data_IF_508241867686
#
_entry.id   IF_508241867686
#
_cell.length_a   1.000
_cell.length_b   1.000
_cell.length_c   1.000
_cell.angle_alpha   90.00
_cell.angle_beta   90.00
_cell.angle_gamma   90.00
#
_symmetry.space_group_name_H-M   'P 1'
#
loop_
_entity.id
_entity.type
_entity.pdbx_description
1 polymer ?
#
# COMPACT_ATOMS: atom_id res chain seq x y z
N UNK A 1 -8.52 -17.81 -50.60
CA UNK A 1 -10.25 -16.54 -50.05
C UNK A 1 -11.13 -16.99 -50.38
N UNK A 2 -12.27 -17.55 -50.10
CA UNK A 2 -13.29 -17.08 -49.38
C UNK A 2 -14.02 -18.27 -48.84
N UNK A 3 -13.87 -18.96 -47.65
CA UNK A 3 -14.98 -19.51 -47.07
C UNK A 3 -14.85 -19.17 -45.63
N UNK A 4 -14.79 -17.76 -45.55
CA UNK A 4 -15.50 -17.39 -43.85
C UNK A 4 -16.54 -16.36 -44.06
N UNK A 5 -17.53 -16.09 -44.93
CA UNK A 5 -18.61 -15.12 -45.00
C UNK A 5 -20.19 -15.66 -44.80
N UNK A 6 -20.04 -16.86 -44.94
CA UNK A 6 -21.15 -17.15 -44.98
C UNK A 6 -21.83 -18.74 -43.80
N UNK A 7 -21.57 -18.59 -42.55
CA UNK A 7 -21.95 -19.25 -41.71
C UNK A 7 -22.85 -17.89 -41.15
N UNK A 8 -24.19 -18.82 -41.33
CA UNK A 8 -25.48 -18.25 -41.40
C UNK A 8 -25.19 -18.23 -39.39
N UNK A 9 -25.80 -17.63 -38.81
CA UNK A 9 -26.03 -17.72 -37.14
C UNK A 9 -26.61 -18.99 -37.22
N UNK A 10 -26.27 -19.76 -36.37
CA UNK A 10 -28.09 -20.58 -36.07
C UNK A 10 -28.64 -20.05 -34.93
N UNK A 11 -29.61 -19.29 -35.13
CA UNK A 11 -30.66 -18.87 -34.54
C UNK A 11 -31.49 -20.14 -33.62
N UNK A 12 -31.41 -19.47 -32.53
CA UNK A 12 -31.87 -20.15 -31.24
C UNK A 12 -33.55 -19.69 -31.03
N UNK A 13 -34.52 -19.97 -32.35
CA UNK A 13 -35.71 -19.48 -32.04
C UNK A 13 -36.42 -20.34 -32.77
N UNK A 14 -36.72 -21.23 -32.01
CA UNK A 14 -37.82 -21.75 -32.56
C UNK A 14 -38.91 -22.56 -31.15
N UNK A 15 -39.62 -21.33 -30.89
CA UNK A 15 -40.95 -21.43 -30.22
C UNK A 15 -41.78 -20.24 -29.86
N UNK A 16 -42.65 -19.84 -30.62
CA UNK A 16 -43.52 -18.61 -30.63
C UNK A 16 -44.46 -18.51 -29.19
N UNK A 17 -43.97 -18.22 -28.02
CA UNK A 17 -45.40 -17.41 -27.31
C UNK A 17 -45.00 -16.18 -26.80
N UNK A 18 -45.62 -14.72 -27.31
CA UNK A 18 -47.05 -14.33 -26.54
C UNK A 18 -46.29 -13.31 -25.38
N UNK A 19 -45.30 -11.86 -25.72
CA UNK A 19 -44.77 -11.10 -24.88
C UNK A 19 -43.51 -11.68 -23.70
N UNK A 20 -42.33 -12.27 -24.67
CA UNK A 20 -41.44 -12.55 -24.13
C UNK A 20 -40.50 -11.34 -23.62
N UNK A 21 -40.49 -11.65 -22.35
CA UNK A 21 -39.29 -11.06 -21.78
C UNK A 21 -38.76 -12.57 -21.23
N UNK A 22 -37.11 -12.92 -21.68
CA UNK A 22 -36.52 -14.44 -21.84
C UNK A 22 -36.61 -14.14 -19.82
N UNK A 23 -37.45 -14.60 -19.52
CA UNK A 23 -37.52 -14.55 -17.54
C UNK A 23 -35.62 -15.84 -17.17
N UNK A 24 -34.58 -14.65 -17.24
CA UNK A 24 -33.45 -15.05 -17.02
C UNK A 24 -33.66 -16.02 -15.15
N UNK A 25 -34.07 -17.29 -15.08
CA UNK A 25 -33.92 -17.86 -13.65
C UNK A 25 -32.64 -17.99 -13.39
N UNK A 26 -32.20 -17.20 -12.57
CA UNK A 26 -30.96 -17.66 -11.85
C UNK A 26 -30.95 -18.01 -10.39
N UNK A 27 -30.11 -19.27 -10.22
CA UNK A 27 -30.24 -19.96 -8.76
C UNK A 27 -29.90 -19.30 -7.99
N UNK A 28 -30.77 -19.33 -6.97
CA UNK A 28 -30.35 -18.54 -5.45
C UNK A 28 -29.12 -18.82 -4.89
N UNK A 29 -28.00 -20.10 -5.20
CA UNK A 29 -26.91 -20.14 -4.76
C UNK A 29 -26.23 -19.54 -5.70
N UNK A 30 -26.22 -19.42 -6.74
CA UNK A 30 -25.45 -18.82 -7.66
C UNK A 30 -25.35 -16.81 -7.48
N UNK A 31 -26.68 -16.41 -7.11
CA UNK A 31 -26.79 -14.89 -6.32
C UNK A 31 -26.63 -15.06 -4.96
N UNK A 32 -26.18 -16.02 -4.26
CA UNK A 32 -25.38 -16.24 -3.02
C UNK A 32 -23.80 -16.11 -3.36
N UNK A 33 -23.25 -16.83 -4.06
CA UNK A 33 -21.86 -16.47 -4.10
C UNK A 33 -21.84 -15.51 -5.06
N UNK A 34 -22.18 -14.94 -5.70
CA UNK A 34 -22.14 -13.03 -6.09
C UNK A 34 -22.23 -12.74 -5.14
N UNK A 35 -23.13 -12.28 -4.26
CA UNK A 35 -23.25 -11.58 -3.20
C UNK A 35 -21.85 -11.53 -2.24
N UNK A 36 -21.61 -13.12 -1.88
CA UNK A 36 -20.13 -13.61 -1.14
C UNK A 36 -19.16 -12.44 -2.15
N UNK A 37 -18.93 -12.83 -2.75
CA UNK A 37 -17.90 -12.51 -3.98
C UNK A 37 -17.25 -10.75 -3.83
N UNK A 38 -18.79 -9.90 -4.10
CA UNK A 38 -19.10 -8.71 -3.92
C UNK A 38 -18.64 -8.17 -2.26
N UNK A 39 -19.03 -8.86 -1.34
CA UNK A 39 -18.43 -8.61 0.33
C UNK A 39 -16.82 -8.69 0.49
N UNK A 40 -16.23 -9.86 -0.27
CA UNK A 40 -14.81 -9.98 -0.08
C UNK A 40 -14.28 -9.03 -0.87
N UNK A 41 -14.71 -8.69 -2.36
CA UNK A 41 -14.10 -7.65 -2.90
C UNK A 41 -14.16 -6.16 -2.16
N UNK A 42 -15.37 -5.76 -1.25
CA UNK A 42 -15.12 -5.17 -0.45
C UNK A 42 -14.62 -4.71 0.69
N UNK A 43 -14.39 -6.19 1.14
CA UNK A 43 -13.30 -5.90 2.65
C UNK A 43 -12.09 -5.90 2.13
N UNK A 44 -11.40 -6.65 0.65
CA UNK A 44 -10.35 -6.71 0.26
C UNK A 44 -10.19 -4.69 0.30
N UNK A 45 -10.65 -4.06 -0.28
CA UNK A 45 -10.94 -3.02 -0.46
C UNK A 45 -10.63 -1.77 0.24
N UNK A 46 -11.33 -2.05 2.20
CA UNK A 46 -11.26 -1.55 2.64
C UNK A 46 -9.96 -1.89 3.91
N UNK A 47 -9.74 -3.26 3.45
CA UNK A 47 -8.48 -3.29 3.77
C UNK A 47 -6.97 -2.34 3.49
N UNK A 48 -7.31 -2.77 2.22
CA UNK A 48 -6.08 -1.91 1.46
C UNK A 48 -5.94 -0.28 2.01
N UNK A 49 -7.08 0.33 1.91
CA UNK A 49 -7.59 1.49 2.37
C UNK A 49 -6.57 2.38 4.04
N UNK A 50 -7.30 0.63 4.85
CA UNK A 50 -6.78 1.30 5.78
C UNK A 50 -5.31 0.95 5.71
N UNK A 51 -4.34 -0.36 5.37
CA UNK A 51 -3.48 -0.25 5.39
C UNK A 51 -2.46 0.86 4.87
N UNK A 52 -2.92 1.56 3.61
CA UNK A 52 -2.24 2.56 2.53
C UNK A 52 -2.53 3.70 3.50
N UNK A 53 -2.98 3.62 4.79
CA UNK A 53 -3.25 5.11 5.47
C UNK A 53 -4.25 6.06 5.09
N UNK A 54 -4.91 5.50 3.60
CA UNK A 54 -6.11 6.69 3.16
C UNK A 54 -7.23 6.76 3.73
N UNK A 55 -7.89 5.95 4.57
CA UNK A 55 -8.82 6.11 5.28
C UNK A 55 -8.36 5.86 6.72
N UNK A 56 -9.05 6.75 7.26
CA UNK A 56 -8.71 6.68 9.25
C UNK A 56 -9.61 5.37 9.74
N UNK A 57 -8.97 4.75 10.85
CA UNK A 57 -9.66 3.41 11.39
C UNK A 57 -11.18 3.88 11.60
N UNK A 58 -11.31 5.37 12.05
CA UNK A 58 -13.03 5.57 12.84
C UNK A 58 -13.58 5.99 11.96
N UNK A 59 -13.40 6.56 10.74
CA UNK A 59 -14.03 6.78 9.64
C UNK A 59 -14.65 5.11 8.70
N UNK A 60 -13.55 4.47 8.56
CA UNK A 60 -13.54 3.40 8.02
C UNK A 60 -14.79 2.61 8.95
N UNK A 61 -14.74 2.56 10.08
CA UNK A 61 -15.62 1.85 10.90
C UNK A 61 -17.00 2.14 10.90
N UNK A 62 -16.80 3.96 10.63
CA UNK A 62 -18.41 4.10 10.71
C UNK A 62 -18.79 3.72 9.05
N UNK A 63 -18.03 3.77 7.76
CA UNK A 63 -18.52 3.58 6.73
C UNK A 63 -19.28 2.24 6.46
N UNK A 64 -18.33 1.50 6.91
CA UNK A 64 -18.40 -0.23 6.45
C UNK A 64 -20.03 -0.94 7.64
N UNK A 65 -20.20 0.27 8.78
CA UNK A 65 -21.69 0.31 9.99
C UNK A 65 -22.47 0.67 9.29
N UNK A 66 -22.35 1.88 8.93
CA UNK A 66 -23.76 2.24 7.12
C UNK A 66 -23.98 1.30 6.44
N UNK A 67 -22.87 0.97 5.83
CA UNK A 67 -23.02 0.36 4.58
C UNK A 67 -23.49 -1.47 5.14
N UNK A 68 -23.52 -2.08 6.62
CA UNK A 68 -24.18 -2.97 6.71
C UNK A 68 -25.68 -2.65 7.39
N UNK A 69 -26.24 -1.35 7.56
CA UNK A 69 -27.42 -1.47 8.17
C UNK A 69 -28.06 -1.10 7.17
N UNK A 70 -27.45 -0.72 6.20
CA UNK A 70 -28.28 -0.25 4.50
C UNK A 70 -28.51 -1.89 3.45
N UNK A 71 -27.66 -2.58 3.61
CA UNK A 71 -27.52 -4.23 3.46
C UNK A 71 -28.88 -5.34 4.50
N UNK A 72 -28.86 -4.69 5.58
CA UNK A 72 -29.84 -5.12 6.74
C UNK A 72 -31.39 -4.67 5.92
N UNK A 73 -31.09 -3.69 5.98
CA UNK A 73 -32.33 -3.25 5.49
C UNK A 73 -32.99 -3.31 4.53
N UNK A 74 -32.48 -3.74 3.25
CA UNK A 74 -32.88 -3.73 1.63
C UNK A 74 -33.65 -5.14 1.86
N UNK A 75 -34.97 -5.30 1.20
CA UNK A 75 -35.64 -6.15 1.24
C UNK A 75 -35.55 -7.08 0.09
N UNK A 76 -34.48 -6.99 -1.29
CA UNK A 76 -34.25 -7.44 -2.29
C UNK A 76 -33.26 -8.06 -2.47
N UNK A 77 -33.06 -9.28 -2.98
CA UNK A 77 -31.30 -9.69 -3.41
C UNK A 77 -30.57 -8.50 -4.16
N UNK A 78 -31.68 -8.06 -5.50
CA UNK A 78 -31.07 -7.41 -6.40
C UNK A 78 -30.18 -5.98 -5.57
N UNK A 79 -31.39 -5.25 -4.93
CA UNK A 79 -31.10 -4.46 -4.46
C UNK A 79 -30.10 -4.29 -3.37
N UNK A 80 -29.43 -5.50 -2.79
CA UNK A 80 -28.39 -6.05 -1.88
C UNK A 80 -26.84 -5.67 -3.04
N UNK A 81 -26.85 -6.57 -4.11
CA UNK A 81 -26.31 -6.20 -4.78
C UNK A 81 -25.69 -4.98 -5.34
N UNK A 82 -27.01 -4.46 -6.04
CA UNK A 82 -26.67 -3.05 -5.92
C UNK A 82 -25.90 -1.90 -5.20
N UNK A 83 -26.63 -2.30 -3.56
CA UNK A 83 -25.99 -0.85 -2.53
C UNK A 83 -24.53 -1.80 -2.40
N UNK A 84 -24.59 -3.07 -2.54
CA UNK A 84 -22.65 -3.32 -2.37
C UNK A 84 -22.23 -3.00 -3.17
N UNK A 85 -22.50 -2.81 -4.70
CA UNK A 85 -21.71 -2.34 -5.61
C UNK A 85 -21.42 -0.84 -5.61
N UNK A 86 -22.26 0.00 -5.14
CA UNK A 86 -22.20 1.04 -4.90
C UNK A 86 -20.98 1.92 -4.06
N UNK A 87 -21.31 0.74 -3.03
CA UNK A 87 -20.27 0.88 -1.82
C UNK A 87 -18.90 0.61 -2.04
N UNK A 88 -18.79 -0.51 -3.13
CA UNK A 88 -17.47 -0.65 -3.57
C UNK A 88 -17.11 0.73 -4.66
N UNK A 89 -17.66 0.71 -5.56
CA UNK A 89 -17.70 2.23 -6.41
C UNK A 89 -17.36 3.33 -5.19
N UNK A 90 -17.66 3.81 -4.48
CA UNK A 90 -17.15 3.93 -3.10
C UNK A 90 -15.85 4.25 -2.59
N UNK A 91 -15.50 3.07 -2.36
CA UNK A 91 -14.21 2.86 -1.66
C UNK A 91 -13.06 3.22 -2.94
N UNK A 92 -13.66 2.50 -3.97
CA UNK A 92 -12.41 3.09 -5.10
C UNK A 92 -12.84 4.37 -5.47
N UNK A 93 -13.89 4.81 -5.88
CA UNK A 93 -13.47 6.40 -5.54
C UNK A 93 -12.51 7.13 -4.58
N UNK A 94 -12.55 6.83 -3.37
CA UNK A 94 -11.12 7.42 -2.63
C UNK A 94 -9.95 6.46 -3.00
N UNK A 95 -9.66 5.68 -3.47
CA UNK A 95 -8.47 5.05 -4.41
C UNK A 95 -8.31 5.63 -5.08
N UNK A 96 -9.19 6.29 -6.28
CA UNK A 96 -8.86 6.90 -7.22
C UNK A 96 -8.41 8.43 -6.70
N UNK A 97 -9.03 8.96 -5.66
CA UNK A 97 -8.63 10.16 -4.78
C UNK A 97 -7.35 10.58 -4.54
N UNK A 98 -6.78 9.49 -3.73
CA UNK A 98 -5.34 9.23 -3.38
C UNK A 98 -4.71 9.09 -4.34
N UNK A 99 -4.72 8.82 -5.48
CA UNK A 99 -3.98 8.20 -6.62
C UNK A 99 -3.70 9.35 -7.47
N UNK A 100 -5.19 10.25 -7.60
CA UNK A 100 -4.61 11.63 -8.12
C UNK A 100 -4.09 12.59 -7.47
N UNK A 101 -4.26 12.27 -5.92
CA UNK A 101 -3.65 13.23 -5.26
C UNK A 101 -1.99 12.96 -5.06
N UNK A 102 -1.67 11.15 -5.53
CA UNK A 102 0.12 10.65 -5.63
C UNK A 102 0.29 10.99 -7.20
N UNK A 103 -0.29 11.84 -8.23
CA UNK A 103 0.37 11.76 -9.46
C UNK A 103 1.02 13.27 -9.55
N UNK A 104 2.09 13.09 -10.47
CA UNK A 104 3.60 13.70 -9.71
C UNK A 104 4.05 14.95 -9.59
N UNK A 105 5.39 15.53 -8.64
CA UNK A 105 5.71 16.64 -8.64
C UNK A 105 6.60 16.27 -9.60
N UNK A 106 6.30 17.00 -11.14
CA UNK A 106 7.99 17.03 -11.81
C UNK A 106 8.12 18.15 -11.08
N UNK A 107 9.14 18.72 -10.12
CA UNK A 107 9.81 19.32 -9.63
C UNK A 107 10.15 18.97 -7.95
N UNK A 108 11.09 17.45 -8.08
CA UNK A 108 12.01 17.90 -7.03
C UNK A 108 11.04 16.81 -5.75
N UNK A 109 10.94 15.71 -6.26
CA UNK A 109 10.54 14.52 -5.15
C UNK A 109 9.17 14.63 -4.38
N UNK A 110 7.98 13.77 -4.78
CA UNK A 110 7.07 13.57 -4.07
C UNK A 110 7.34 12.13 -3.91
N UNK A 111 7.64 11.57 -2.07
CA UNK A 111 7.44 10.49 -1.77
C UNK A 111 6.40 10.52 -1.04
N UNK A 112 5.21 9.22 -0.80
CA UNK A 112 4.10 9.48 -0.53
C UNK A 112 4.24 9.61 0.78
N UNK A 113 3.74 10.82 1.65
CA UNK A 113 3.09 11.40 2.85
C UNK A 113 4.20 10.62 3.83
N UNK A 114 5.75 10.87 3.20
CA UNK A 114 6.57 9.87 4.04
C UNK A 114 6.91 10.93 5.63
N UNK A 115 6.89 10.19 6.42
CA UNK A 115 6.87 11.10 7.56
C UNK A 115 8.39 11.44 7.44
N UNK A 116 8.96 12.47 8.46
CA UNK A 116 10.29 13.04 8.23
C UNK A 116 11.10 11.94 8.81
N UNK A 117 10.61 11.27 10.10
CA UNK A 117 11.28 10.04 10.67
C UNK A 117 11.82 8.74 9.49
N UNK A 118 10.44 8.67 8.27
CA UNK A 118 11.26 7.58 7.29
C UNK A 118 11.88 8.12 5.93
N UNK A 119 11.69 9.01 6.09
CA UNK A 119 12.78 10.20 5.07
C UNK A 119 13.88 10.01 5.52
N UNK A 120 14.14 10.31 7.10
CA UNK A 120 15.53 9.90 7.76
C UNK A 120 15.68 8.73 7.64
N UNK A 121 15.26 7.32 7.85
CA UNK A 121 15.89 6.22 8.13
C UNK A 121 15.72 5.64 7.05
N UNK A 122 15.15 6.15 5.97
CA UNK A 122 15.97 5.42 4.37
C UNK A 122 16.90 6.22 4.41
N UNK A 123 17.74 7.58 4.65
CA UNK A 123 18.83 8.04 4.17
C UNK A 123 19.90 7.64 5.60
N UNK A 124 19.27 7.45 6.36
CA UNK A 124 20.33 6.28 7.46
C UNK A 124 20.53 4.82 6.85
N UNK A 125 20.07 4.26 5.54
CA UNK A 125 19.93 3.07 5.64
C UNK A 125 20.80 3.11 4.25
N UNK A 126 20.61 3.89 3.63
CA UNK A 126 21.81 4.53 2.24
C UNK A 126 23.14 4.86 2.90
N UNK A 127 23.50 5.54 4.08
CA UNK A 127 24.32 5.64 4.22
C UNK A 127 25.09 4.59 4.72
N UNK A 128 24.64 3.87 5.47
CA UNK A 128 25.02 2.61 6.09
C UNK A 128 25.48 1.75 5.03
N UNK A 129 24.94 1.80 4.00
CA UNK A 129 25.85 0.95 2.94
C UNK A 129 26.74 1.26 1.98
N UNK A 130 26.72 2.60 2.23
CA UNK A 130 28.09 3.44 1.84
C UNK A 130 29.47 2.83 2.72
N UNK A 131 28.58 3.66 3.76
CA UNK A 131 29.88 2.72 4.57
C UNK A 131 30.25 0.94 5.06
N UNK A 132 29.36 0.74 4.38
CA UNK A 132 29.53 -0.93 4.87
C UNK A 132 30.33 -1.38 3.23
N UNK A 133 30.44 -0.33 1.97
CA UNK A 133 31.32 -1.01 1.07
C UNK A 133 32.55 -1.55 1.60
N UNK A 134 33.21 -2.64 1.07
CA UNK A 134 34.97 -2.88 1.36
C UNK A 134 34.95 -3.09 2.83
N UNK A 135 34.32 -3.20 4.17
CA UNK A 135 34.20 -3.60 5.61
C UNK A 135 33.73 -4.68 6.08
N UNK A 136 33.69 -5.58 6.97
CA UNK A 136 33.53 -6.67 7.23
C UNK A 136 32.20 -6.15 8.31
N UNK A 137 32.05 -5.06 9.03
CA UNK A 137 31.10 -4.67 9.90
C UNK A 137 31.33 -3.12 10.15
N UNK A 138 29.53 -2.96 9.62
CA UNK A 138 29.80 -1.67 9.86
C UNK A 138 28.35 -1.01 11.70
N UNK A 139 28.75 0.29 11.66
CA UNK A 139 28.29 0.56 12.61
C UNK A 139 27.73 2.24 12.92
N UNK A 140 26.64 2.89 13.27
CA UNK A 140 26.31 3.92 13.27
C UNK A 140 25.79 4.54 14.44
N UNK A 141 26.95 5.54 15.15
CA UNK A 141 25.68 5.92 16.53
C UNK A 141 24.80 6.86 16.46
N UNK A 142 24.47 7.35 17.31
CA UNK A 142 23.11 8.41 17.28
C UNK A 142 24.08 9.72 17.02
N UNK A 143 25.20 9.86 17.68
CA UNK A 143 25.59 11.41 17.28
C UNK A 143 26.35 11.58 16.20
N UNK A 144 26.97 10.22 15.32
CA UNK A 144 26.97 10.23 13.89
C UNK A 144 25.96 10.46 13.09
N UNK A 145 24.84 9.67 13.17
CA UNK A 145 23.53 9.40 12.98
C UNK A 145 23.32 11.07 12.45
N UNK A 146 23.26 12.07 13.97
CA UNK A 146 22.52 13.04 13.99
C UNK A 146 23.36 14.09 13.16
N UNK A 147 24.84 13.79 13.05
CA UNK A 147 25.97 14.64 12.57
C UNK A 147 25.59 14.52 10.50
N UNK A 148 25.42 13.40 10.53
CA UNK A 148 24.96 12.87 9.16
C UNK A 148 23.61 13.87 8.46
N UNK A 149 22.37 13.50 9.65
CA UNK A 149 21.01 13.88 9.47
C UNK A 149 20.94 15.54 9.36
N UNK A 150 22.19 16.17 10.41
CA UNK A 150 22.31 17.44 9.84
C UNK A 150 22.65 18.10 9.32
N UNK A 151 23.53 17.54 8.47
CA UNK A 151 24.33 17.84 7.12
C UNK A 151 23.28 17.61 6.03
N UNK A 152 22.62 16.76 5.86
CA UNK A 152 21.59 16.54 4.76
C UNK A 152 20.21 17.94 5.18
N UNK A 153 19.63 17.93 6.27
CA UNK A 153 18.64 18.99 6.23
C UNK A 153 19.29 20.29 6.82
N UNK A 154 20.43 20.84 6.93
CA UNK A 154 20.66 21.99 7.03
C UNK A 154 20.56 22.57 8.75
N UNK A 155 19.90 21.52 9.59
CA UNK A 155 19.55 21.76 10.59
C UNK A 155 19.60 20.76 11.96
N UNK A 156 20.01 20.76 13.19
CA UNK A 156 20.17 19.82 13.92
C UNK A 156 18.94 18.86 14.47
N UNK A 157 18.86 17.86 13.99
CA UNK A 157 17.69 16.90 14.30
C UNK A 157 18.06 16.56 15.78
N UNK A 158 17.07 16.59 16.43
CA UNK A 158 16.73 16.17 17.89
C UNK A 158 16.92 14.94 18.31
N UNK A 159 17.73 14.78 19.29
CA UNK A 159 17.87 13.18 20.04
C UNK A 159 16.68 11.67 19.80
N UNK A 160 15.31 12.40 20.22
CA UNK A 160 14.01 11.57 19.79
C UNK A 160 14.20 11.12 18.97
N UNK A 161 14.17 12.16 17.51
CA UNK A 161 13.82 12.13 16.25
C UNK A 161 14.94 10.97 15.46
N UNK A 162 15.86 11.53 15.89
CA UNK A 162 17.02 10.42 15.30
C UNK A 162 17.07 9.07 16.12
N UNK A 163 17.17 8.76 17.16
CA UNK A 163 16.61 7.21 17.82
C UNK A 163 15.27 6.93 17.35
N UNK A 164 14.03 7.58 16.91
CA UNK A 164 13.07 6.64 15.80
C UNK A 164 13.57 6.73 14.70
N UNK A 165 14.30 7.38 14.09
CA UNK A 165 14.84 6.86 12.68
C UNK A 165 15.90 5.70 12.89
N UNK A 166 16.47 6.06 13.88
CA UNK A 166 17.80 4.88 13.86
C UNK A 166 16.50 3.20 13.87
N UNK A 167 15.84 3.27 14.82
CA UNK A 167 14.65 2.31 15.11
C UNK A 167 14.12 1.81 13.79
N UNK A 168 13.48 2.60 13.20
CA UNK A 168 12.90 2.85 11.86
C UNK A 168 13.77 2.37 10.69
N UNK A 169 14.72 2.59 10.88
CA UNK A 169 15.80 1.94 9.52
C UNK A 169 16.33 0.50 10.03
N UNK A 170 16.17 -0.11 11.16
CA UNK A 170 16.09 -1.37 11.43
C UNK A 170 14.47 -2.54 10.97
N UNK A 171 13.67 -1.61 11.27
CA UNK A 171 12.36 -1.89 10.68
C UNK A 171 12.28 -2.56 8.95
N UNK A 172 13.03 -1.12 8.44
CA UNK A 172 13.16 -1.05 7.00
C UNK A 172 14.20 -2.00 6.60
N UNK A 173 15.25 -2.03 7.04
CA UNK A 173 16.57 -3.16 6.61
C UNK A 173 16.53 -4.07 7.74
N UNK A 174 16.15 -5.10 7.89
CA UNK A 174 16.30 -6.22 9.21
C UNK A 174 17.55 -6.93 9.43
N UNK A 175 18.23 -6.58 8.22
CA UNK A 175 19.90 -6.93 8.55
C UNK A 175 20.51 -5.86 9.71
N UNK A 176 20.08 -5.03 9.72
CA UNK A 176 20.57 -3.55 10.94
C UNK A 176 19.67 -3.87 12.51
N UNK A 177 20.55 -3.62 13.30
CA UNK A 177 20.14 -4.24 14.56
C UNK A 177 20.53 -2.67 15.25
N UNK A 178 19.74 -2.43 15.90
CA UNK A 178 19.33 -1.14 16.73
C UNK A 178 19.66 -1.13 18.41
N UNK A 179 20.89 -1.24 18.61
CA UNK A 179 21.20 -1.50 20.06
C UNK A 179 21.45 0.19 20.75
N UNK A 180 21.78 -0.01 21.98
CA UNK A 180 22.52 0.79 23.20
C UNK A 180 23.91 0.32 23.28
N UNK A 181 25.03 1.74 23.12
CA UNK A 181 26.24 1.59 23.96
C UNK A 181 26.38 1.65 25.17
N UNK A 182 26.80 0.34 25.87
CA UNK A 182 26.55 0.37 27.31
C UNK A 182 27.18 1.75 28.14
N UNK A 183 27.34 2.91 27.65
CA UNK A 183 27.89 3.92 28.22
C UNK A 183 27.17 4.83 29.24
N UNK A 184 26.31 4.05 29.78
CA UNK A 184 25.64 5.21 30.83
C UNK A 184 24.91 5.92 30.14
N UNK A 185 24.91 6.63 29.12
CA UNK A 185 24.44 7.44 28.33
C UNK A 185 22.81 7.04 27.52
N UNK A 186 23.35 5.81 27.52
CA UNK A 186 22.38 5.00 26.59
C UNK A 186 22.18 5.60 25.39
N UNK A 187 23.53 5.72 24.40
CA UNK A 187 23.44 6.04 23.07
C UNK A 187 23.07 4.84 22.15
N UNK A 188 21.96 5.09 21.40
CA UNK A 188 21.51 4.46 20.35
C UNK A 188 22.30 3.82 19.51
N UNK A 189 22.69 2.99 18.72
CA UNK A 189 23.78 2.65 17.89
C UNK A 189 23.02 1.54 16.72
N UNK A 190 23.02 1.84 15.36
CA UNK A 190 22.75 0.73 14.24
C UNK A 190 24.06 -0.05 14.10
N UNK A 191 24.14 -1.48 14.33
CA UNK A 191 25.22 -2.59 13.76
C UNK A 191 24.70 -3.62 12.78
N UNK A 192 25.26 -3.84 11.72
CA UNK A 192 25.47 -5.20 11.33
C UNK A 192 26.37 -5.35 10.55
N UNK A 193 26.61 -6.75 9.72
CA UNK A 193 27.54 -7.72 8.80
C UNK A 193 27.01 -7.07 7.57
N UNK A 194 28.70 -6.26 6.72
CA UNK A 194 28.64 -5.52 5.48
C UNK A 194 27.61 -6.62 4.40
N UNK A 195 28.27 -7.78 4.91
CA UNK A 195 27.16 -9.09 3.63
C UNK A 195 25.69 -9.20 3.77
N UNK A 196 25.30 -8.76 4.93
CA UNK A 196 24.16 -8.68 4.80
C UNK A 196 22.84 -7.70 4.59
N UNK A 197 23.94 -6.88 4.44
CA UNK A 197 23.64 -5.19 4.20
C UNK A 197 23.71 -4.77 2.95
N UNK A 198 24.33 -5.44 1.61
CA UNK A 198 24.99 -5.68 0.50
C UNK A 198 23.47 -6.24 -0.22
N UNK A 199 23.52 -7.71 0.47
CA UNK A 199 22.77 -8.45 -0.46
C UNK A 199 21.02 -8.24 -0.24
N UNK A 200 20.54 -7.76 0.79
CA UNK A 200 19.18 -6.96 0.38
C UNK A 200 19.26 -6.26 -0.46
N UNK A 201 17.94 -6.44 -1.57
CA UNK A 201 17.51 -5.55 -3.03
C UNK A 201 16.43 -4.48 -2.11
N UNK A 202 17.22 -3.43 -2.01
CA UNK A 202 16.86 -2.09 -1.26
C UNK A 202 16.38 -1.27 -2.70
N UNK A 203 15.42 -0.69 -2.63
CA UNK A 203 14.73 -0.16 -4.21
C UNK A 203 15.56 0.59 -5.15
N UNK A 204 16.34 0.07 -6.28
CA UNK A 204 17.13 0.37 -7.23
C UNK A 204 16.44 1.49 -8.02
N UNK A 205 16.36 2.92 -7.91
CA UNK A 205 16.14 4.11 -8.18
C UNK A 205 16.23 5.15 -8.19
N UNK A 206 17.59 5.27 -8.92
CA UNK A 206 18.29 6.57 -9.06
C UNK A 206 19.06 7.10 -7.75
N UNK A 207 20.18 6.87 -7.93
CA UNK A 207 21.92 7.35 -7.02
C UNK A 207 22.80 6.78 -7.79
N UNK A 208 22.71 6.19 -8.88
CA UNK A 208 24.47 5.57 -9.77
C UNK A 208 24.60 6.89 -11.00
N UNK A 209 25.79 7.29 -11.29
CA UNK A 209 25.84 8.08 -12.55
C UNK A 209 25.92 9.67 -13.06
N UNK A 210 26.29 10.35 -12.35
CA UNK A 210 26.68 11.45 -12.73
C UNK A 210 28.25 12.04 -12.46
N UNK A 211 29.07 12.05 -12.45
CA UNK A 211 30.32 13.03 -12.79
C UNK A 211 30.00 14.44 -12.89
#
# INVERSE_FOLDING_TARGET
MTKLANAALNSFASHPTQNGFESIEIPVSEFQNVLKDCIEVYNQLAEMLRDCGIIRGKELARLTGKAQDSLKTARSPVEKILLINAYIKQLLARIRDALKTATPAKRGIIRQAITKIQLRAEALVNHIRVLAEGKEKVSLSSPQARQYLAGMEGEPVSRRDCIRALHRAERICPALECGHLGDGRRTARLTARAEDILSVPFGNGHLGAYS
#
